data_IF_344732724594
#
_entry.id   IF_344732724594
#
_cell.length_a   1.000
_cell.length_b   1.000
_cell.length_c   1.000
_cell.angle_alpha   90.00
_cell.angle_beta   90.00
_cell.angle_gamma   90.00
#
_symmetry.space_group_name_H-M   'P 1'
#
loop_
_entity.id
_entity.type
_entity.pdbx_description
1 polymer ?
#
# COMPACT_ATOMS: atom_id res chain seq x y z
N UNK A 1 -8.25 -7.40 1.28
CA UNK A 1 -6.92 -7.31 1.84
C UNK A 1 -6.05 -6.56 0.91
N UNK A 2 -5.37 -5.41 1.58
CA UNK A 2 -4.46 -4.21 0.62
C UNK A 2 -3.23 -5.07 0.73
N UNK A 3 -2.37 -4.64 -0.03
CA UNK A 3 -0.54 -5.45 -0.44
C UNK A 3 -0.02 -4.10 -0.99
N UNK A 4 0.94 -3.95 -0.63
CA UNK A 4 1.86 -3.28 -1.43
C UNK A 4 2.76 -4.20 -2.02
N UNK A 5 3.39 -4.20 -3.25
CA UNK A 5 3.78 -4.72 -3.76
C UNK A 5 5.15 -4.17 -4.27
N UNK A 6 6.51 -4.26 -4.51
CA UNK A 6 7.69 -4.03 -5.27
C UNK A 6 7.98 -4.77 -6.33
N UNK A 7 7.81 -4.40 -7.35
CA UNK A 7 8.46 -4.74 -8.84
C UNK A 7 7.83 -6.21 -8.99
N UNK A 8 6.64 -6.07 -8.40
CA UNK A 8 5.06 -7.44 -8.64
C UNK A 8 5.54 -8.31 -7.11
N UNK A 9 6.81 -8.03 -6.43
CA UNK A 9 6.91 -9.01 -5.13
C UNK A 9 5.99 -8.35 -3.91
N UNK A 10 5.27 -9.02 -3.47
CA UNK A 10 4.92 -8.65 -2.56
C UNK A 10 5.73 -7.96 -0.92
N UNK A 11 5.89 -6.46 -0.56
CA UNK A 11 7.15 -6.44 0.58
C UNK A 11 6.41 -6.63 1.98
N UNK A 12 7.59 -7.81 2.55
CA UNK A 12 7.10 -7.99 3.65
C UNK A 12 7.18 -7.69 5.05
N UNK A 13 5.92 -7.62 5.86
CA UNK A 13 5.65 -6.53 6.35
C UNK A 13 4.95 -5.33 6.24
N UNK A 14 4.59 -4.77 4.95
CA UNK A 14 3.64 -3.67 4.54
C UNK A 14 2.47 -4.47 4.43
N UNK A 15 1.80 -5.55 5.29
CA UNK A 15 0.50 -5.78 5.46
C UNK A 15 -0.60 -4.45 6.61
N UNK A 16 -0.75 -3.73 5.79
CA UNK A 16 -1.58 -3.05 5.77
C UNK A 16 -2.82 -3.37 6.86
N UNK A 17 -3.25 -3.82 7.87
CA UNK A 17 -4.92 -4.31 8.40
C UNK A 17 -5.70 -3.49 8.96
N UNK A 18 -6.71 -3.03 8.16
CA UNK A 18 -8.22 -2.33 8.31
C UNK A 18 -8.90 -2.71 9.26
N UNK A 19 -9.23 -2.03 10.49
CA UNK A 19 -10.24 -1.93 11.34
C UNK A 19 -11.72 -1.66 10.65
N UNK A 20 -12.53 -2.08 9.74
CA UNK A 20 -13.79 -1.62 9.46
C UNK A 20 -14.48 -1.87 10.52
N UNK A 21 -14.91 -0.74 10.92
CA UNK A 21 -16.48 -0.36 11.96
C UNK A 21 -17.89 0.12 10.93
N UNK A 22 -18.20 -0.42 10.47
CA UNK A 22 -19.61 -0.56 9.95
C UNK A 22 -20.03 0.76 9.34
N UNK A 23 -20.76 0.23 8.04
CA UNK A 23 -21.41 1.12 6.80
C UNK A 23 -21.15 2.64 6.77
N UNK A 24 -20.43 3.09 5.71
CA UNK A 24 -20.66 4.51 5.16
C UNK A 24 -19.50 5.63 5.49
N UNK A 25 -18.46 5.03 6.12
CA UNK A 25 -17.07 5.43 6.40
C UNK A 25 -16.06 5.66 5.63
N UNK A 26 -15.22 6.48 5.32
CA UNK A 26 -14.20 6.71 4.50
C UNK A 26 -12.82 6.29 5.60
N UNK A 27 -12.02 5.02 5.19
CA UNK A 27 -11.16 4.48 6.08
C UNK A 27 -9.71 4.60 5.55
N UNK A 28 -9.11 5.06 6.17
CA UNK A 28 -7.65 5.48 6.24
C UNK A 28 -6.76 4.88 5.79
N UNK A 29 -6.10 4.26 5.09
CA UNK A 29 -5.15 3.09 4.96
C UNK A 29 -4.04 3.65 4.37
N UNK A 30 -2.82 2.89 5.21
CA UNK A 30 -1.33 3.68 5.23
C UNK A 30 -0.56 2.70 5.35
N UNK A 31 0.17 2.62 4.68
CA UNK A 31 1.37 1.72 4.60
C UNK A 31 2.76 2.12 5.07
N UNK A 32 3.78 1.49 6.09
CA UNK A 32 4.87 2.38 6.55
C UNK A 32 6.15 0.92 6.53
N UNK A 33 6.80 0.91 5.57
CA UNK A 33 8.32 -0.03 5.65
C UNK A 33 9.23 0.56 4.29
N UNK A 34 10.25 0.06 4.89
CA UNK A 34 11.35 0.31 3.39
C UNK A 34 11.50 -0.44 2.91
N UNK A 35 11.74 0.21 1.64
CA UNK A 35 12.11 -0.34 0.45
C UNK A 35 13.53 -0.38 0.10
N UNK A 36 13.83 -1.44 -0.79
CA UNK A 36 15.20 -1.49 -0.96
C UNK A 36 15.60 -1.75 -2.83
N UNK A 37 15.77 -0.56 -3.16
CA UNK A 37 15.79 -0.26 -4.68
C UNK A 37 17.17 -1.20 -5.10
N UNK A 38 17.69 -2.13 -5.40
CA UNK A 38 18.54 -2.62 -5.98
C UNK A 38 19.10 -2.06 -7.56
N UNK A 39 18.27 -2.42 -8.06
CA UNK A 39 18.36 -2.12 -9.91
C UNK A 39 17.27 -1.03 -10.13
N UNK A 40 17.55 0.15 -10.41
CA UNK A 40 16.38 0.95 -10.98
C UNK A 40 16.12 0.85 -12.81
N UNK A 41 14.85 1.03 -12.99
CA UNK A 41 13.98 1.60 -12.39
C UNK A 41 13.54 0.47 -11.36
N UNK A 42 12.40 1.19 -10.10
CA UNK A 42 11.71 -0.32 -9.50
C UNK A 42 10.48 0.34 -9.41
N UNK A 43 9.59 -0.49 -9.53
CA UNK A 43 8.03 0.15 -8.98
C UNK A 43 7.23 -0.68 -7.84
N UNK A 44 6.52 0.72 -7.42
CA UNK A 44 5.37 0.56 -6.09
C UNK A 44 4.36 0.16 -6.63
N UNK A 45 3.28 -0.79 -6.15
CA UNK A 45 2.00 -1.03 -6.53
C UNK A 45 1.53 -1.38 -5.37
N UNK A 46 0.14 -0.38 -5.15
CA UNK A 46 -1.15 -0.70 -3.94
C UNK A 46 -2.06 -1.58 -4.51
N UNK A 47 -1.91 -3.36 -4.46
CA UNK A 47 -3.14 -4.21 -4.79
C UNK A 47 -4.39 -3.93 -3.70
N UNK A 48 -5.46 -4.14 -4.20
CA UNK A 48 -6.35 -4.52 -3.17
C UNK A 48 -7.23 -5.31 -3.56
N UNK A 49 -8.07 -6.33 -2.61
CA UNK A 49 -8.64 -7.22 -3.52
C UNK A 49 -9.75 -7.76 -2.09
N UNK A 50 -10.84 -6.83 -2.68
CA UNK A 50 -12.03 -7.67 -1.69
C UNK A 50 -13.20 -6.33 -2.59
N UNK A 51 -14.16 -6.99 -3.83
CA UNK A 51 -14.73 -6.09 -4.16
C UNK A 51 -14.93 -4.48 -4.70
N UNK A 52 -15.80 -4.11 -4.56
CA UNK A 52 -16.13 -2.53 -5.34
C UNK A 52 -15.83 -1.37 -4.05
N UNK A 53 -14.25 -1.06 -4.08
CA UNK A 53 -13.82 0.08 -3.03
C UNK A 53 -14.35 1.42 -3.94
N UNK A 54 -14.66 2.48 -3.09
CA UNK A 54 -14.32 3.76 -3.30
C UNK A 54 -13.01 4.57 -3.00
N UNK A 55 -11.99 4.48 -3.59
CA UNK A 55 -10.89 5.20 -3.45
C UNK A 55 -10.91 6.72 -3.33
N UNK A 56 -10.79 7.05 -2.03
CA UNK A 56 -10.90 8.56 -1.96
C UNK A 56 -9.09 8.96 -2.24
N UNK A 57 -8.32 10.63 -2.45
CA UNK A 57 -7.05 10.75 -2.70
C UNK A 57 -6.15 9.54 -2.40
N UNK A 58 -5.20 9.03 -3.01
CA UNK A 58 -4.44 7.85 -3.10
C UNK A 58 -3.18 8.83 -3.43
N UNK A 59 -2.42 9.23 -1.94
CA UNK A 59 -0.84 10.04 -1.91
C UNK A 59 0.14 8.69 -1.58
N UNK A 60 0.75 8.91 -2.07
CA UNK A 60 2.29 8.02 -1.93
C UNK A 60 3.49 8.53 -1.26
N UNK A 61 4.27 9.01 -0.34
CA UNK A 61 5.57 10.10 -0.29
C UNK A 61 6.57 8.78 0.23
N UNK A 62 7.36 8.74 -0.99
CA UNK A 62 8.57 8.13 -1.38
C UNK A 62 9.90 8.86 -0.69
N UNK A 63 10.79 8.01 0.45
CA UNK A 63 12.03 8.98 0.64
C UNK A 63 12.86 8.37 0.61
N UNK A 64 13.93 8.68 0.15
CA UNK A 64 15.23 8.23 -0.11
C UNK A 64 16.29 7.99 1.11
N UNK A 65 16.16 7.09 1.82
CA UNK A 65 17.16 6.61 3.29
C UNK A 65 18.97 6.67 2.54
N UNK A 66 19.57 7.45 2.31
CA UNK A 66 20.90 7.25 1.96
C UNK A 66 20.97 7.13 0.80
#
# INVERSE_FOLDING_TARGET
MFTLEQDGNPVSGAAAQEVLQTQNQYSSLSFSTVVSVTDPPSTLTVSGQGGNFFYSDVGMNVYKIG
#
